data_IF_729891931866
#
_entry.id   IF_729891931866
#
_cell.length_a   1.000
_cell.length_b   1.000
_cell.length_c   1.000
_cell.angle_alpha   90.00
_cell.angle_beta   90.00
_cell.angle_gamma   90.00
#
_symmetry.space_group_name_H-M   'P 1'
#
loop_
_entity.id
_entity.type
_entity.pdbx_description
1 polymer ?
#
# COMPACT_ATOMS: atom_id res chain seq x y z
N UNK A 1 -8.15 -10.22 10.62
CA UNK A 1 -7.38 -11.04 10.43
C UNK A 1 -6.26 -10.31 9.63
N UNK A 2 -4.94 -10.07 10.46
CA UNK A 2 -3.79 -9.25 9.90
C UNK A 2 -3.34 -10.00 8.76
N UNK A 3 -3.07 -9.32 7.17
CA UNK A 3 -2.97 -10.32 5.61
C UNK A 3 -1.97 -10.51 5.88
N UNK A 4 -0.61 -9.20 6.73
CA UNK A 4 0.48 -9.70 6.70
C UNK A 4 0.99 -9.41 7.98
N UNK A 5 2.12 -9.29 8.19
CA UNK A 5 3.33 -9.14 9.42
C UNK A 5 3.54 -7.26 9.54
N UNK A 6 2.90 -6.49 10.21
CA UNK A 6 2.89 -4.95 10.12
C UNK A 6 4.24 -4.51 10.51
N UNK A 7 4.65 -5.29 11.77
CA UNK A 7 5.90 -4.87 11.62
C UNK A 7 7.38 -5.28 11.47
N UNK A 8 7.13 -6.30 10.80
CA UNK A 8 8.30 -6.80 9.56
C UNK A 8 7.51 -6.16 8.48
N UNK A 9 7.23 -5.43 8.18
CA UNK A 9 6.44 -5.32 6.44
C UNK A 9 6.95 -3.73 6.66
N UNK A 10 7.00 -2.69 8.15
CA UNK A 10 7.21 -1.65 7.97
C UNK A 10 8.68 -1.61 8.18
N UNK A 11 9.77 -2.59 8.81
CA UNK A 11 10.76 -2.26 9.04
C UNK A 11 11.32 -2.73 7.55
N UNK A 12 11.28 -3.65 6.73
CA UNK A 12 11.09 -3.90 5.20
C UNK A 12 11.26 -2.71 4.49
N UNK A 13 10.17 -2.09 4.17
CA UNK A 13 9.92 -0.71 3.56
C UNK A 13 11.36 0.16 3.66
N UNK A 14 11.64 0.32 5.15
CA UNK A 14 12.20 1.34 5.48
C UNK A 14 14.03 0.81 5.09
N UNK A 15 13.80 -0.59 5.13
CA UNK A 15 15.52 -0.69 4.72
C UNK A 15 16.33 -0.72 3.18
N UNK A 16 14.56 -0.87 2.25
CA UNK A 16 15.00 -1.76 0.72
C UNK A 16 15.40 -0.29 0.42
N UNK A 17 16.56 -0.35 -0.44
CA UNK A 17 16.74 0.63 -0.92
C UNK A 17 16.30 1.15 -2.53
N UNK A 18 15.58 0.43 -3.27
CA UNK A 18 14.91 0.36 -4.24
C UNK A 18 13.19 1.66 -4.15
N UNK A 19 12.88 1.32 -2.54
CA UNK A 19 11.53 2.20 -1.86
C UNK A 19 12.16 3.55 -1.84
N UNK A 20 13.47 3.91 -1.20
CA UNK A 20 13.92 4.86 -0.39
C UNK A 20 14.59 5.84 -1.76
N UNK A 21 14.73 5.13 -3.07
CA UNK A 21 15.29 6.08 -3.75
C UNK A 21 13.62 6.32 -4.64
N UNK A 22 12.43 5.74 -4.51
CA UNK A 22 11.61 5.95 -5.57
C UNK A 22 10.39 7.19 -4.76
N UNK A 23 10.83 6.76 -3.19
CA UNK A 23 9.94 7.31 -2.20
C UNK A 23 10.65 9.21 -1.32
N UNK A 24 11.89 9.29 -2.44
CA UNK A 24 12.25 10.59 -2.17
C UNK A 24 11.46 12.33 -1.91
N UNK A 25 11.63 12.15 -0.94
CA UNK A 25 10.35 13.22 -0.86
C UNK A 25 9.31 13.20 -0.74
N UNK A 26 8.56 11.78 -0.40
CA UNK A 26 7.16 11.77 -0.48
C UNK A 26 7.07 12.16 1.10
N UNK A 27 6.22 13.00 1.23
CA UNK A 27 5.35 13.58 2.26
C UNK A 27 4.19 13.25 1.91
N UNK A 28 3.12 13.12 3.37
CA UNK A 28 2.00 12.38 2.92
C UNK A 28 1.33 11.04 3.64
N UNK A 29 0.03 10.86 3.25
CA UNK A 29 -0.50 9.58 4.17
C UNK A 29 -1.21 8.86 3.19
N UNK A 30 -1.57 7.22 3.31
CA UNK A 30 -2.11 6.53 2.30
C UNK A 30 -2.66 5.59 3.03
N UNK A 31 -4.37 5.48 2.76
CA UNK A 31 -4.67 4.69 3.38
C UNK A 31 -5.32 3.13 2.57
N UNK A 32 -5.20 2.14 2.90
CA UNK A 32 -5.44 1.19 2.71
C UNK A 32 -6.92 0.14 3.26
N UNK A 33 -7.84 0.19 2.34
CA UNK A 33 -9.19 -0.77 3.09
C UNK A 33 -9.33 -1.94 2.87
N UNK A 34 -9.14 -2.90 3.93
CA UNK A 34 -9.25 -4.31 3.12
C UNK A 34 -10.34 -4.38 3.96
N UNK A 35 -11.51 -4.48 2.92
CA UNK A 35 -13.24 -4.62 3.20
C UNK A 35 -13.02 -2.97 3.77
N UNK A 36 -13.92 -3.55 5.29
CA UNK A 36 -13.93 -2.18 6.00
C UNK A 36 -12.87 -1.46 6.77
N UNK A 37 -11.64 -2.27 7.03
CA UNK A 37 -10.85 -2.08 7.96
C UNK A 37 -9.75 -1.24 7.16
N UNK A 38 -9.88 0.27 8.12
CA UNK A 38 -8.94 1.09 7.22
C UNK A 38 -7.13 0.73 8.19
N UNK A 39 -6.50 0.56 7.15
CA UNK A 39 -5.23 0.58 7.74
C UNK A 39 -4.32 2.24 7.14
N UNK A 40 -4.03 2.97 7.57
CA UNK A 40 -3.25 4.30 7.56
C UNK A 40 -1.88 4.02 7.85
N UNK A 41 -1.23 4.57 6.75
CA UNK A 41 0.10 4.63 6.49
C UNK A 41 0.99 6.10 6.06
N UNK A 42 1.84 6.68 7.20
CA UNK A 42 2.15 7.97 7.22
C UNK A 42 3.73 8.17 6.79
N UNK A 43 3.65 8.99 6.06
CA UNK A 43 5.36 8.83 5.33
C UNK A 43 5.75 9.86 5.28
N UNK A 44 7.54 10.20 6.03
CA UNK A 44 7.67 11.44 5.94
C UNK A 44 9.18 11.33 5.23
N UNK A 45 9.51 12.26 4.33
CA UNK A 45 10.92 12.62 3.72
C UNK A 45 11.16 10.93 2.99
N UNK A 46 10.19 10.26 2.64
CA UNK A 46 10.55 9.00 1.62
C UNK A 46 10.16 7.71 2.77
N UNK A 47 10.39 7.83 4.30
CA UNK A 47 10.17 6.66 5.06
C UNK A 47 9.22 6.42 5.93
N UNK A 48 8.42 5.25 5.77
CA UNK A 48 7.44 5.03 6.18
C UNK A 48 7.45 4.94 8.13
N UNK A 49 7.02 6.07 8.54
CA UNK A 49 6.97 6.48 10.01
C UNK A 49 6.16 6.09 10.84
N UNK A 50 4.78 6.23 10.14
CA UNK A 50 3.96 5.36 11.19
C UNK A 50 3.10 4.48 10.54
N UNK A 51 2.09 3.90 10.45
CA UNK A 51 1.16 2.56 10.62
C UNK A 51 0.57 2.00 11.53
N UNK A 52 -1.03 1.87 11.35
CA UNK A 52 -2.04 1.57 12.08
C UNK A 52 -3.38 1.68 11.29
N UNK A 53 -4.47 1.18 12.44
CA UNK A 53 -5.86 1.68 12.41
C UNK A 53 -5.80 3.07 11.72
N UNK A 54 -7.08 3.94 10.88
CA UNK A 54 -7.21 5.06 10.61
C UNK A 54 -8.46 5.35 11.56
N UNK A 55 -8.34 6.85 12.20
CA UNK A 55 -9.84 7.12 12.99
C UNK A 55 -10.44 7.74 11.92
N UNK A 56 -11.63 8.52 12.37
CA UNK A 56 -12.52 9.23 11.38
C UNK A 56 -11.56 11.32 10.96
N UNK A 57 -10.63 11.28 11.97
CA UNK A 57 -10.04 12.50 11.68
C UNK A 57 -8.88 12.48 10.93
N UNK A 58 -8.64 11.18 10.62
CA UNK A 58 -7.39 10.98 9.65
C UNK A 58 -7.68 11.22 8.42
N UNK A 59 -6.95 12.21 7.74
CA UNK A 59 -6.80 12.46 6.55
C UNK A 59 -5.66 11.66 5.49
N UNK A 60 -5.70 11.23 4.24
CA UNK A 60 -5.03 10.68 3.26
C UNK A 60 -4.90 11.16 2.03
N UNK A 61 -3.53 11.35 1.56
CA UNK A 61 -3.64 11.93 0.16
C UNK A 61 -4.43 10.84 -1.06
N UNK A 62 -3.61 9.70 -0.49
CA UNK A 62 -4.09 8.48 -1.44
C UNK A 62 -5.22 7.28 -0.57
N UNK A 63 -6.18 6.88 -1.17
CA UNK A 63 -7.12 5.81 -0.55
C UNK A 63 -7.03 4.70 -1.84
N UNK A 64 -6.84 3.98 -1.21
CA UNK A 64 -7.33 2.41 -1.80
C UNK A 64 -7.81 0.96 -1.29
N UNK A 65 -8.91 1.22 -1.94
CA UNK A 65 -10.64 0.15 -1.79
C UNK A 65 -10.58 -1.07 -2.13
N UNK A 66 -10.18 -2.48 -1.78
CA UNK A 66 -10.96 -3.50 -2.18
C UNK A 66 -11.24 -4.70 -1.18
N UNK A 67 -12.20 -5.57 -1.68
CA UNK A 67 -12.64 -6.58 -0.59
C UNK A 67 -11.32 -7.43 -0.43
N UNK A 68 -11.59 -7.97 0.74
CA UNK A 68 -10.76 -9.02 1.44
C UNK A 68 -10.39 -10.42 0.59
N UNK A 69 -11.15 -10.68 -0.35
CA UNK A 69 -11.09 -11.14 -1.39
C UNK A 69 -9.62 -11.15 -2.42
N UNK A 70 -9.77 -10.04 -2.98
CA UNK A 70 -8.84 -9.21 -3.74
C UNK A 70 -7.50 -9.03 -3.30
N UNK A 71 -7.50 -8.25 -1.79
CA UNK A 71 -6.40 -8.28 -1.18
C UNK A 71 -5.57 -9.67 -1.33
N UNK A 72 -6.43 -10.92 -0.76
CA UNK A 72 -5.71 -12.17 -0.32
C UNK A 72 -5.29 -12.52 -1.80
N UNK A 73 -5.49 -12.34 -3.07
CA UNK A 73 -5.25 -12.48 -4.18
C UNK A 73 -4.07 -11.68 -4.55
N UNK A 74 -4.24 -10.29 -4.33
CA UNK A 74 -3.09 -9.27 -4.47
C UNK A 74 -1.45 -9.95 -3.73
N UNK A 75 -1.82 -10.16 -2.60
CA UNK A 75 -0.89 -10.48 -1.89
C UNK A 75 -0.18 -12.31 -1.73
N UNK A 76 -0.88 -13.04 -2.91
CA UNK A 76 -0.33 -14.59 -3.09
C UNK A 76 1.09 -14.14 -3.66
N UNK A 77 2.30 -14.82 -3.49
CA UNK A 77 3.57 -15.32 -4.06
C UNK A 77 3.55 -15.44 -5.59
N UNK A 78 3.01 -15.99 -6.47
CA UNK A 78 2.45 -15.92 -7.37
C UNK A 78 0.85 -15.37 -7.69
N UNK A 79 0.30 -14.08 -7.76
CA UNK A 79 -0.86 -13.41 -7.89
C UNK A 79 -1.74 -14.16 -9.30
N UNK A 80 -2.82 -14.22 -9.70
CA UNK A 80 -3.82 -14.10 -10.81
C UNK A 80 -3.03 -13.20 -11.67
N UNK A 81 -3.15 -13.17 -12.62
CA UNK A 81 -3.28 -12.21 -13.76
C UNK A 81 -3.96 -10.91 -13.44
N UNK A 82 -3.42 -9.41 -13.44
CA UNK A 82 -3.95 -8.17 -13.14
C UNK A 82 -3.87 -7.72 -11.71
N UNK A 83 -3.27 -8.98 -10.68
CA UNK A 83 -3.10 -8.76 -9.25
C UNK A 83 -1.47 -8.85 -9.24
N UNK A 84 -0.83 -8.40 -10.26
CA UNK A 84 0.80 -8.42 -9.97
C UNK A 84 0.74 -6.70 -9.81
N UNK A 85 -0.05 -6.00 -9.87
CA UNK A 85 0.48 -4.39 -10.10
C UNK A 85 -1.03 -3.54 -9.83
N UNK A 86 -0.58 -2.72 -9.13
CA UNK A 86 -1.66 -2.05 -8.03
C UNK A 86 -2.88 -1.36 -8.98
N UNK A 87 -2.21 -0.95 -10.42
CA UNK A 87 -2.71 0.21 -11.33
C UNK A 87 -3.20 -0.95 -12.20
N UNK A 88 -2.73 -1.92 -12.56
CA UNK A 88 -3.44 -2.95 -13.42
C UNK A 88 -4.99 -3.25 -12.58
N UNK A 89 -4.54 -3.95 -11.48
CA UNK A 89 -6.17 -4.25 -10.22
C UNK A 89 -7.28 -3.12 -10.35
N UNK A 90 -6.88 -1.94 -10.31
CA UNK A 90 -7.62 -0.91 -10.32
C UNK A 90 -8.55 -0.28 -11.40
N UNK A 91 -7.78 -0.70 -12.47
CA UNK A 91 -8.14 -0.57 -13.97
C UNK A 91 -9.46 -2.09 -14.20
N UNK A 92 -9.00 -3.31 -13.98
CA UNK A 92 -9.77 -4.05 -14.00
C UNK A 92 -10.93 -4.09 -12.49
N UNK A 93 -10.95 -3.05 -12.37
CA UNK A 93 -12.54 -2.85 -10.72
C UNK A 93 -11.88 -4.05 -9.85
N UNK A 94 -10.86 -4.64 -9.98
CA UNK A 94 -10.78 -5.49 -8.52
C UNK A 94 -10.07 -4.31 -7.27
N UNK A 95 -9.89 -3.49 -7.32
CA UNK A 95 -9.29 -2.10 -6.29
C UNK A 95 -9.96 -0.79 -7.17
N UNK A 96 -10.68 0.05 -5.88
CA UNK A 96 -11.07 1.60 -6.16
C UNK A 96 -9.66 2.15 -5.35
N UNK A 97 -9.78 3.25 -6.22
CA UNK A 97 -8.51 4.11 -5.86
C UNK A 97 -9.15 5.80 -6.14
N UNK A 98 -9.09 6.28 -4.66
CA UNK A 98 -9.79 7.91 -4.62
C UNK A 98 -8.31 9.09 -3.98
N UNK A 99 -8.02 10.07 -4.40
CA UNK A 99 -7.42 11.25 -3.53
C UNK A 99 -6.41 11.71 -4.96
N UNK A 100 -5.16 12.30 -4.22
CA UNK A 100 -4.38 13.34 -5.38
C UNK A 100 -3.70 11.82 -6.55
N UNK A 101 -4.29 12.35 -7.61
CA UNK A 101 -3.38 12.15 -8.92
C UNK A 101 -2.02 11.78 -9.17
N UNK A 102 -1.76 13.48 -8.61
CA UNK A 102 -0.45 13.32 -8.48
C UNK A 102 0.68 12.68 -7.70
N UNK A 103 0.21 12.83 -6.31
CA UNK A 103 0.56 11.95 -5.39
C UNK A 103 0.98 10.77 -6.15
N UNK A 104 -0.39 10.01 -6.29
CA UNK A 104 -0.07 8.29 -6.67
C UNK A 104 0.52 8.53 -8.09
N UNK A 105 0.49 9.15 -8.87
CA UNK A 105 1.37 9.09 -9.86
C UNK A 105 2.95 9.48 -10.11
N UNK A 106 3.59 10.65 -8.98
CA UNK A 106 4.40 10.82 -9.11
C UNK A 106 5.46 10.01 -8.11
N UNK A 107 4.88 8.92 -7.23
CA UNK A 107 5.28 8.28 -6.36
C UNK A 107 4.93 6.67 -6.20
N UNK A 108 4.40 6.14 -7.22
CA UNK A 108 3.71 5.31 -8.29
C UNK A 108 4.86 3.65 -7.87
N UNK A 109 6.08 4.34 -8.45
CA UNK A 109 7.21 3.36 -8.31
C UNK A 109 7.38 3.08 -6.91
N UNK A 110 7.58 4.05 -5.96
CA UNK A 110 7.68 3.54 -4.23
C UNK A 110 6.78 2.56 -3.90
N UNK A 111 5.27 3.41 -4.44
CA UNK A 111 3.91 2.04 -4.06
C UNK A 111 3.85 0.82 -4.48
N UNK A 112 4.69 1.04 -5.69
CA UNK A 112 4.61 -0.38 -6.44
C UNK A 112 5.71 -1.43 -5.93
N UNK A 113 6.80 -0.93 -5.16
CA UNK A 113 8.12 -1.33 -4.56
C UNK A 113 7.37 -1.76 -2.99
N UNK A 114 6.85 -0.75 -2.17
CA UNK A 114 5.77 -0.89 -1.31
C UNK A 114 5.00 -2.71 -1.23
N UNK A 115 4.01 -2.58 -2.15
CA UNK A 115 3.50 -3.28 -2.54
C UNK A 115 3.52 -4.55 -2.63
N UNK A 116 5.13 -4.91 -3.41
CA UNK A 116 5.97 -6.06 -3.42
C UNK A 116 6.43 -6.79 -1.68
N UNK A 117 7.06 -5.32 -1.11
CA UNK A 117 7.31 -5.72 0.08
C UNK A 117 6.30 -6.14 0.80
N UNK A 118 5.39 -5.86 0.59
CA UNK A 118 3.68 -6.17 1.90
C UNK A 118 3.14 -7.74 1.23
N UNK A 119 3.69 -8.18 0.05
CA UNK A 119 3.39 -9.85 -0.46
C UNK A 119 4.28 -10.56 0.23
N UNK A 120 5.83 -10.19 0.31
CA UNK A 120 6.82 -10.64 0.83
C UNK A 120 6.61 -10.99 2.54
N UNK A 121 5.86 -10.11 2.94
CA UNK A 121 5.39 -10.24 4.73
C UNK A 121 4.41 -11.10 4.76
N UNK A 122 3.43 -11.29 3.77
CA UNK A 122 2.10 -11.97 3.84
C UNK A 122 1.83 -12.90 4.82
N UNK A 123 0.81 -13.15 5.70
CA UNK A 123 0.91 -14.20 6.66
C UNK A 123 0.03 -15.33 5.68
N UNK A 124 0.65 -16.57 5.77
CA UNK A 124 0.38 -17.57 5.36
C UNK A 124 -1.20 -18.35 5.72
#
# INVERSE_FOLDING_TARGET
MSLFNQAAFQEAVNRDGEFKIAARFLDGAMTLYFDREPLLLKFRDGQLVAMGPANKFDSADVTIKGPLASWKEFLQPIPRPFYHDMFAAIVRNAFEWSGSSETFFAYYGAFRRMFQIMRDNATR
#
